data_IF_828621366752
#
_entry.id   IF_828621366752
#
_cell.length_a   1.000
_cell.length_b   1.000
_cell.length_c   1.000
_cell.angle_alpha   90.00
_cell.angle_beta   90.00
_cell.angle_gamma   90.00
#
_symmetry.space_group_name_H-M   'P 1'
#
loop_
_entity.id
_entity.type
_entity.pdbx_description
1 polymer ?
#
# COMPACT_ATOMS: atom_id res chain seq x y z
N UNK A 1 36.19 -42.95 22.81
CA UNK A 1 35.30 -42.44 21.35
C UNK A 1 36.05 -41.98 20.30
N UNK A 2 35.80 -42.56 19.35
CA UNK A 2 36.73 -42.05 18.16
C UNK A 2 37.20 -40.53 17.75
N UNK A 3 38.50 -40.17 18.08
CA UNK A 3 39.14 -39.03 16.82
C UNK A 3 38.06 -38.13 16.25
N UNK A 4 37.82 -39.00 15.16
CA UNK A 4 36.90 -38.00 13.64
C UNK A 4 35.28 -38.16 14.57
N UNK A 5 34.39 -39.20 15.06
CA UNK A 5 33.57 -38.75 15.45
C UNK A 5 33.48 -37.17 16.41
N UNK A 6 34.70 -37.29 17.21
CA UNK A 6 34.17 -36.25 17.93
C UNK A 6 34.47 -35.17 17.12
N UNK A 7 35.49 -35.03 16.19
CA UNK A 7 35.93 -33.59 15.29
C UNK A 7 34.66 -33.03 14.76
N UNK A 8 33.51 -34.56 13.96
CA UNK A 8 32.04 -34.12 13.48
C UNK A 8 31.19 -33.44 14.23
N UNK A 9 31.12 -33.94 15.51
CA UNK A 9 30.31 -33.62 16.65
C UNK A 9 30.37 -31.87 17.13
N UNK A 10 31.71 -31.71 16.97
CA UNK A 10 32.22 -30.23 17.33
C UNK A 10 31.83 -29.45 16.07
N UNK A 11 32.41 -29.52 14.89
CA UNK A 11 31.77 -28.98 13.76
C UNK A 11 30.68 -28.91 13.38
N UNK A 12 29.61 -29.84 13.70
CA UNK A 12 28.15 -29.47 13.79
C UNK A 12 28.07 -28.86 14.67
N UNK A 13 28.14 -28.78 16.38
CA UNK A 13 27.86 -27.59 17.14
C UNK A 13 28.29 -26.60 16.80
N UNK A 14 29.32 -26.14 16.21
CA UNK A 14 29.69 -24.83 15.78
C UNK A 14 29.03 -24.07 14.36
N UNK A 15 28.32 -25.01 13.47
CA UNK A 15 27.99 -24.54 12.75
C UNK A 15 26.24 -24.24 13.06
N UNK A 16 25.88 -25.16 13.79
CA UNK A 16 24.08 -24.94 14.56
C UNK A 16 24.69 -23.46 15.71
N UNK A 17 25.44 -23.59 16.25
CA UNK A 17 25.86 -22.36 17.34
C UNK A 17 26.08 -20.87 16.46
N UNK A 18 26.71 -20.96 15.21
CA UNK A 18 27.01 -19.93 14.32
C UNK A 18 25.76 -19.42 13.37
N UNK A 19 25.10 -20.53 12.72
CA UNK A 19 23.81 -20.40 12.21
C UNK A 19 22.84 -19.86 13.57
N UNK A 20 22.22 -20.07 14.73
CA UNK A 20 21.57 -19.59 15.81
C UNK A 20 21.70 -18.32 16.00
N UNK A 21 23.12 -17.97 16.01
CA UNK A 21 23.46 -16.60 16.82
C UNK A 21 22.65 -15.74 15.19
N UNK A 22 23.48 -16.26 13.86
CA UNK A 22 22.98 -15.29 13.18
C UNK A 22 21.72 -15.08 12.18
N UNK A 23 21.14 -16.29 12.69
CA UNK A 23 19.48 -16.46 12.56
C UNK A 23 18.97 -15.45 13.82
N UNK A 24 19.07 -15.35 15.06
CA UNK A 24 18.92 -14.84 15.97
C UNK A 24 19.05 -13.03 15.94
N UNK A 25 20.33 -12.66 15.25
CA UNK A 25 20.42 -11.48 15.14
C UNK A 25 20.06 -10.48 13.94
N UNK A 26 19.22 -11.92 13.11
CA UNK A 26 18.71 -11.04 11.58
C UNK A 26 17.27 -11.17 12.04
N UNK A 27 16.40 -12.35 12.80
CA UNK A 27 15.06 -12.22 13.57
C UNK A 27 14.78 -11.13 14.28
N UNK A 28 15.14 -10.65 15.22
CA UNK A 28 15.26 -10.23 16.51
C UNK A 28 14.50 -9.39 16.37
N UNK A 29 15.19 -7.97 15.25
CA UNK A 29 14.20 -7.05 15.07
C UNK A 29 13.04 -7.20 14.15
N UNK A 30 12.90 -7.93 13.13
CA UNK A 30 11.54 -8.20 12.19
C UNK A 30 10.59 -8.93 14.07
N UNK A 31 11.17 -10.05 14.61
CA UNK A 31 10.12 -10.57 15.75
C UNK A 31 9.90 -9.30 17.00
N UNK A 32 10.91 -8.42 17.35
CA UNK A 32 10.68 -7.13 17.69
C UNK A 32 9.39 -6.17 17.65
N UNK A 33 9.48 -6.29 16.15
CA UNK A 33 8.24 -4.69 15.30
C UNK A 33 7.10 -6.21 15.72
N UNK A 34 7.14 -7.84 14.87
CA UNK A 34 6.09 -7.97 15.55
C UNK A 34 5.08 -7.90 17.03
N UNK A 35 6.21 -7.73 17.70
CA UNK A 35 5.40 -7.17 19.09
C UNK A 35 4.97 -6.07 19.76
N UNK A 36 5.38 -5.11 18.46
CA UNK A 36 4.99 -4.02 18.49
C UNK A 36 3.67 -3.49 18.58
N UNK A 37 2.98 -2.57 19.52
CA UNK A 37 1.62 -2.42 19.56
C UNK A 37 1.13 -2.04 18.01
N UNK A 38 2.01 -1.70 16.99
CA UNK A 38 1.52 -0.92 15.97
C UNK A 38 2.53 -1.81 14.90
N UNK A 39 2.58 -3.04 14.62
CA UNK A 39 3.38 -3.59 13.54
C UNK A 39 3.61 -3.39 12.55
N UNK A 40 2.04 -2.70 12.09
CA UNK A 40 1.58 -2.38 10.64
C UNK A 40 2.36 -1.25 10.23
N UNK A 41 2.77 -0.27 11.43
CA UNK A 41 3.61 1.24 11.22
C UNK A 41 5.52 0.87 11.83
N UNK A 42 5.33 0.10 12.10
CA UNK A 42 7.18 -0.38 12.74
C UNK A 42 8.19 -0.11 11.38
N UNK A 43 7.80 -0.57 10.38
CA UNK A 43 8.65 -0.62 8.99
C UNK A 43 9.19 0.81 8.39
N UNK A 44 8.37 1.97 8.66
CA UNK A 44 8.47 2.96 8.66
C UNK A 44 9.62 3.88 9.79
N UNK A 45 9.37 3.37 10.88
CA UNK A 45 10.16 4.32 11.96
C UNK A 45 11.47 3.36 11.63
N UNK A 46 11.87 1.68 11.18
CA UNK A 46 13.13 1.41 10.56
C UNK A 46 13.25 2.37 9.37
N UNK A 47 12.70 2.44 8.09
CA UNK A 47 13.07 2.86 7.05
C UNK A 47 13.49 4.15 6.99
N UNK A 48 12.40 4.87 7.99
CA UNK A 48 13.17 6.45 7.78
C UNK A 48 13.58 7.01 9.12
N UNK A 49 14.00 5.96 10.20
CA UNK A 49 15.10 6.28 10.93
C UNK A 49 14.27 7.14 12.09
N UNK A 50 13.13 7.20 11.93
CA UNK A 50 12.48 8.34 12.81
C UNK A 50 12.23 8.31 14.20
N UNK A 51 12.60 9.74 15.32
CA UNK A 51 12.69 9.28 16.95
C UNK A 51 11.23 8.77 17.24
N UNK A 52 11.49 8.55 18.61
CA UNK A 52 10.23 8.03 19.74
C UNK A 52 9.44 9.25 19.29
N UNK A 53 9.61 10.67 19.40
CA UNK A 53 8.31 11.50 19.07
C UNK A 53 7.96 11.59 17.64
N UNK A 54 8.55 11.55 16.76
CA UNK A 54 8.17 11.40 15.49
C UNK A 54 7.39 10.16 14.95
N UNK A 55 7.44 9.14 15.77
CA UNK A 55 6.56 8.09 15.08
C UNK A 55 5.29 8.08 16.20
N UNK A 56 5.58 8.83 17.44
CA UNK A 56 4.04 8.56 18.33
C UNK A 56 3.44 10.22 17.89
N UNK A 57 3.96 10.58 17.09
CA UNK A 57 2.97 11.76 16.08
C UNK A 57 2.43 11.39 14.87
N UNK A 58 3.09 10.49 14.44
CA UNK A 58 2.84 9.53 13.31
C UNK A 58 1.55 8.48 13.48
N UNK A 59 2.01 7.99 14.34
CA UNK A 59 0.91 7.27 14.87
C UNK A 59 -0.82 7.59 15.58
N UNK A 60 -0.38 8.74 16.09
CA UNK A 60 -1.65 9.22 16.63
C UNK A 60 -2.17 10.27 15.41
N UNK A 61 -1.55 10.74 14.35
CA UNK A 61 -2.55 10.84 12.84
C UNK A 61 -3.17 9.46 12.30
N UNK A 62 -2.33 8.62 12.25
CA UNK A 62 -2.68 7.11 11.39
C UNK A 62 -4.16 6.67 12.29
N UNK A 63 -4.07 6.84 13.61
CA UNK A 63 -5.43 6.32 14.30
C UNK A 63 -6.62 7.58 13.94
N UNK A 64 -6.30 8.58 13.89
CA UNK A 64 -7.31 9.58 13.89
C UNK A 64 -7.70 9.37 12.16
N UNK A 65 -6.90 9.22 11.72
CA UNK A 65 -7.44 8.54 10.01
C UNK A 65 -8.34 7.68 10.03
N UNK A 66 -7.48 6.58 10.59
CA UNK A 66 -8.88 5.32 10.78
C UNK A 66 -10.11 5.08 11.17
N UNK A 67 -10.29 6.14 11.82
CA UNK A 67 -11.83 6.80 12.26
C UNK A 67 -12.29 7.46 10.82
N UNK A 68 -11.74 8.43 10.27
CA UNK A 68 -12.54 8.80 9.20
C UNK A 68 -12.20 7.78 7.82
N UNK A 69 -11.14 7.29 7.69
CA UNK A 69 -11.34 6.03 6.56
C UNK A 69 -12.36 4.86 6.67
N UNK A 70 -12.82 4.40 8.38
CA UNK A 70 -13.98 3.52 8.46
C UNK A 70 -15.09 4.25 8.16
N UNK A 71 -15.59 5.86 8.19
CA UNK A 71 -16.38 6.84 8.43
C UNK A 71 -17.16 6.82 6.49
N UNK A 72 -15.98 6.89 5.66
CA UNK A 72 -16.00 6.94 4.41
C UNK A 72 -16.30 5.46 3.68
N UNK A 73 -15.52 4.65 4.30
CA UNK A 73 -15.76 3.30 3.48
C UNK A 73 -17.38 3.02 4.13
N UNK A 74 -17.87 3.53 4.94
CA UNK A 74 -19.36 3.14 5.01
C UNK A 74 -20.42 3.98 4.14
N UNK A 75 -20.17 4.76 4.16
CA UNK A 75 -20.79 5.57 2.84
C UNK A 75 -20.78 5.59 1.99
N UNK A 76 -19.35 4.74 0.92
CA UNK A 76 -19.04 4.27 -0.06
C UNK A 76 -20.31 2.80 -0.43
N UNK A 77 -20.17 2.29 0.75
CA UNK A 77 -21.41 1.36 0.70
C UNK A 77 -22.44 1.58 0.46
N UNK A 78 -22.68 2.53 1.28
CA UNK A 78 -24.17 3.05 0.87
C UNK A 78 -24.91 3.67 -0.34
N UNK A 79 -23.72 4.22 -1.02
CA UNK A 79 -23.78 4.58 -2.54
C UNK A 79 -23.55 3.61 -3.59
N UNK A 80 -22.66 2.48 -2.94
CA UNK A 80 -22.89 1.44 -3.99
C UNK A 80 -23.77 0.59 -4.25
N UNK A 81 -24.35 0.30 -3.10
CA UNK A 81 -25.92 0.04 -3.21
C UNK A 81 -26.62 0.55 -3.84
N UNK A 82 -26.81 1.86 -3.44
CA UNK A 82 -27.79 2.62 -4.17
C UNK A 82 -27.90 2.61 -5.81
N UNK A 83 -26.27 2.58 -6.40
CA UNK A 83 -25.90 2.58 -7.88
C UNK A 83 -26.13 0.88 -8.12
N UNK A 84 -26.04 0.11 -7.52
CA UNK A 84 -26.41 -1.55 -7.58
C UNK A 84 -28.46 -1.40 -8.32
N UNK A 85 -28.53 -1.26 -7.10
CA UNK A 85 -30.08 -0.99 -7.26
C UNK A 85 -30.63 0.24 -8.20
N UNK A 86 -30.29 0.89 -8.70
CA UNK A 86 -30.58 1.91 -9.57
C UNK A 86 -30.29 1.01 -11.02
N UNK A 87 -29.10 0.64 -11.23
CA UNK A 87 -29.02 -0.47 -12.31
C UNK A 87 -29.86 -1.48 -12.80
N UNK A 88 -30.47 -2.32 -11.36
CA UNK A 88 -30.90 -3.14 -11.70
C UNK A 88 -32.52 -3.08 -11.40
N UNK A 89 -33.20 -1.62 -11.11
CA UNK A 89 -34.28 -1.26 -11.49
C UNK A 89 -34.64 -0.89 -12.80
N UNK A 90 -33.87 -0.26 -13.45
CA UNK A 90 -33.51 0.52 -14.74
C UNK A 90 -33.05 -0.01 -15.74
N UNK A 91 -33.53 -0.93 -17.05
CA UNK A 91 -32.93 -1.43 -17.96
C UNK A 91 -31.94 -0.55 -18.65
N UNK A 92 -32.17 0.91 -18.59
CA UNK A 92 -31.21 2.00 -19.74
C UNK A 92 -30.60 2.85 -18.43
N UNK A 93 -29.54 3.64 -19.32
CA UNK A 93 -29.17 4.75 -18.51
C UNK A 93 -30.07 6.11 -17.96
N UNK A 94 -30.63 6.19 -17.24
CA UNK A 94 -32.00 7.33 -17.76
C UNK A 94 -31.25 8.48 -15.78
N UNK A 95 -31.88 9.55 -16.02
CA UNK A 95 -31.51 10.27 -14.79
C UNK A 95 -30.85 9.45 -13.42
N UNK A 96 -31.80 8.84 -12.64
CA UNK A 96 -31.56 8.11 -11.52
C UNK A 96 -29.95 7.50 -11.59
N UNK A 97 -29.76 6.13 -12.67
CA UNK A 97 -28.69 5.60 -12.94
C UNK A 97 -27.90 6.76 -13.41
N UNK A 98 -27.64 7.62 -13.36
CA UNK A 98 -26.73 8.99 -14.43
C UNK A 98 -26.49 9.58 -12.59
N UNK A 99 -27.17 10.06 -11.71
CA UNK A 99 -27.40 10.16 -10.38
C UNK A 99 -26.63 9.38 -9.29
N UNK A 100 -27.27 8.53 -9.19
CA UNK A 100 -26.35 6.97 -8.39
C UNK A 100 -24.62 6.87 -9.04
N UNK A 101 -24.30 7.21 -10.16
CA UNK A 101 -23.00 6.99 -10.95
C UNK A 101 -22.32 8.41 -10.31
N UNK A 102 -22.62 9.68 -10.51
CA UNK A 102 -22.13 10.10 -9.99
C UNK A 102 -21.73 10.65 -8.54
N UNK A 103 -22.49 10.11 -7.79
CA UNK A 103 -22.73 9.99 -6.22
C UNK A 103 -21.82 9.01 -5.49
N UNK A 104 -21.83 7.45 -6.39
CA UNK A 104 -20.50 6.75 -6.25
C UNK A 104 -19.09 7.24 -7.07
N UNK A 105 -18.89 8.22 -7.86
CA UNK A 105 -17.69 8.99 -7.99
C UNK A 105 -17.31 9.83 -7.36
N UNK A 106 -18.28 10.66 -6.60
CA UNK A 106 -17.89 11.55 -5.90
C UNK A 106 -17.34 11.41 -4.12
N UNK A 107 -18.37 10.19 -3.93
CA UNK A 107 -17.75 9.33 -2.64
C UNK A 107 -16.50 8.78 -2.87
N UNK A 108 -16.06 8.63 -4.09
CA UNK A 108 -14.58 8.01 -4.20
C UNK A 108 -13.78 8.59 -4.61
N UNK A 109 -13.96 9.58 -4.86
CA UNK A 109 -12.72 10.94 -4.74
C UNK A 109 -12.52 11.58 -3.42
N UNK A 110 -13.59 11.38 -2.61
CA UNK A 110 -13.44 11.85 -1.15
C UNK A 110 -12.39 10.66 0.14
N UNK A 111 -13.17 9.52 -0.66
CA UNK A 111 -11.86 8.85 0.02
C UNK A 111 -10.20 8.69 -0.65
N UNK A 112 -10.24 9.32 -1.99
CA UNK A 112 -9.38 8.97 -2.44
C UNK A 112 -8.16 10.52 -1.96
N UNK A 113 -8.85 11.66 -2.00
CA UNK A 113 -8.54 12.95 -1.64
C UNK A 113 -8.29 12.60 0.20
N UNK A 114 -8.83 12.04 1.52
CA UNK A 114 -9.03 11.66 2.76
C UNK A 114 -7.20 11.00 2.48
N UNK A 115 -7.16 10.19 1.88
CA UNK A 115 -6.26 8.83 1.73
C UNK A 115 -4.83 10.02 1.55
N UNK A 116 -4.84 10.98 0.77
CA UNK A 116 -3.46 11.83 -0.13
C UNK A 116 -3.16 12.87 0.81
N UNK A 117 -4.33 13.32 1.53
CA UNK A 117 -4.39 14.33 2.64
C UNK A 117 -3.52 13.96 4.07
N UNK A 118 -3.75 12.24 4.27
CA UNK A 118 -3.52 11.44 4.70
C UNK A 118 -1.79 11.63 5.41
N UNK A 119 -1.37 10.88 3.96
CA UNK A 119 -0.23 10.68 3.53
C UNK A 119 0.80 11.88 3.94
N UNK A 120 0.44 13.29 3.34
CA UNK A 120 0.98 14.25 3.22
C UNK A 120 0.94 14.97 5.10
N UNK A 121 0.00 14.57 5.72
CA UNK A 121 0.26 14.70 7.26
C UNK A 121 1.66 13.80 7.91
N UNK A 122 1.57 12.57 7.77
CA UNK A 122 2.60 11.64 7.96
C UNK A 122 3.83 12.20 7.03
N UNK A 123 3.70 12.60 6.12
CA UNK A 123 5.18 13.35 5.30
C UNK A 123 5.85 14.34 6.56
N UNK A 124 5.19 15.22 6.60
CA UNK A 124 5.28 16.54 7.55
C UNK A 124 5.73 16.16 8.65
N UNK A 125 5.96 15.31 9.41
CA UNK A 125 7.00 14.78 11.00
C UNK A 125 7.73 14.23 10.63
N UNK A 126 8.41 13.91 9.40
CA UNK A 126 9.56 13.38 8.89
C UNK A 126 10.29 14.37 8.57
N UNK A 127 11.60 14.29 8.70
CA UNK A 127 12.39 15.12 7.90
C UNK A 127 11.86 15.67 6.05
N UNK A 128 12.63 16.63 6.00
CA UNK A 128 12.00 17.41 4.41
C UNK A 128 12.36 15.94 3.39
N UNK A 129 13.76 15.51 3.17
CA UNK A 129 13.96 14.50 2.72
C UNK A 129 13.22 13.17 2.76
N UNK A 130 13.55 12.84 4.02
CA UNK A 130 12.28 11.46 4.10
C UNK A 130 11.04 11.58 3.77
N UNK A 131 10.35 13.20 3.89
CA UNK A 131 8.67 13.56 3.76
C UNK A 131 8.84 13.10 2.29
N UNK A 132 9.69 13.63 1.31
CA UNK A 132 9.61 13.51 0.00
C UNK A 132 9.66 12.08 -0.54
N UNK A 133 10.97 11.42 -0.16
CA UNK A 133 10.92 10.00 -0.26
C UNK A 133 9.68 8.85 -0.05
N UNK A 134 9.20 8.69 0.76
CA UNK A 134 7.67 8.66 1.42
C UNK A 134 6.73 8.71 0.54
N UNK A 135 6.56 10.25 0.13
CA UNK A 135 5.27 10.22 -0.45
C UNK A 135 5.55 9.36 -2.19
N UNK A 136 7.40 9.99 -2.36
CA UNK A 136 7.20 9.08 -3.70
C UNK A 136 6.92 8.08 -3.85
N UNK A 137 7.16 7.03 -3.15
CA UNK A 137 7.04 5.66 -2.58
C UNK A 137 6.00 5.05 -2.47
N UNK A 138 4.75 5.79 -1.56
CA UNK A 138 3.06 5.92 -1.54
C UNK A 138 2.83 5.96 -2.27
N UNK A 139 2.82 7.16 -3.44
CA UNK A 139 2.39 7.33 -4.54
C UNK A 139 2.89 6.93 -5.51
N UNK A 140 3.99 6.81 -5.82
CA UNK A 140 4.24 5.38 -6.68
C UNK A 140 3.30 3.93 -6.65
N UNK A 141 2.56 3.34 -5.55
CA UNK A 141 1.47 2.49 -5.61
C UNK A 141 0.22 2.74 -5.65
N UNK A 142 -0.28 4.10 -4.83
CA UNK A 142 -1.85 4.58 -4.65
C UNK A 142 -2.33 5.40 -5.99
N UNK A 143 -1.83 5.91 -6.76
CA UNK A 143 -2.07 6.69 -8.02
C UNK A 143 -2.04 6.13 -9.12
N UNK A 144 -1.05 4.75 -9.70
CA UNK A 144 -0.44 4.36 -10.56
C UNK A 144 -2.15 3.90 -11.72
N UNK A 145 -2.22 4.62 -12.50
CA UNK A 145 -3.27 4.53 -13.69
C UNK A 145 -2.76 2.89 -13.95
N UNK A 146 -3.80 2.02 -13.59
CA UNK A 146 -3.83 0.94 -14.25
C UNK A 146 -3.53 -0.48 -13.60
N UNK A 147 -3.25 -0.71 -12.45
CA UNK A 147 -3.44 -1.85 -12.02
C UNK A 147 -4.61 -2.17 -11.74
N UNK A 148 -5.31 -2.03 -12.06
CA UNK A 148 -7.11 -3.01 -12.21
C UNK A 148 -6.34 -4.42 -12.33
N UNK A 149 -6.67 -5.27 -11.25
CA UNK A 149 -6.32 -6.79 -11.76
C UNK A 149 -7.54 -6.81 -12.52
N UNK A 150 -7.41 -7.55 -13.58
CA UNK A 150 -7.78 -7.82 -14.70
C UNK A 150 -8.25 -9.06 -13.64
N UNK A 151 -9.24 -9.92 -13.01
CA UNK A 151 -9.55 -11.32 -12.96
C UNK A 151 -9.51 -11.79 -14.58
N UNK A 152 -8.57 -12.42 -14.71
CA UNK A 152 -8.46 -13.51 -15.85
C UNK A 152 -9.62 -14.68 -15.13
N UNK A 153 -10.22 -14.63 -15.68
CA UNK A 153 -11.16 -16.08 -15.67
C UNK A 153 -10.63 -17.10 -15.28
N UNK A 154 -9.41 -17.44 -14.95
CA UNK A 154 -8.71 -18.43 -14.30
C UNK A 154 -8.03 -18.32 -13.33
N UNK A 155 -7.60 -17.11 -13.03
CA UNK A 155 -6.91 -16.97 -11.38
C UNK A 155 -5.54 -16.98 -11.59
N UNK A 156 -4.95 -16.65 -13.01
CA UNK A 156 -2.96 -16.60 -12.93
C UNK A 156 -2.99 -15.33 -13.24
N UNK A 157 -2.06 -14.61 -12.69
CA UNK A 157 -1.25 -13.01 -12.25
C UNK A 157 -0.37 -13.19 -13.17
N UNK A 158 -0.54 -12.68 -14.62
CA UNK A 158 0.51 -12.62 -15.44
C UNK A 158 0.99 -11.22 -15.57
N UNK A 159 2.49 -11.21 -15.13
CA UNK A 159 3.65 -10.15 -14.88
C UNK A 159 3.89 -10.02 -15.64
N UNK A 160 3.39 -9.45 -17.36
CA UNK A 160 4.43 -9.61 -18.73
C UNK A 160 3.80 -8.59 -19.88
N UNK A 161 2.97 -7.92 -19.33
CA UNK A 161 2.84 -6.23 -20.01
C UNK A 161 2.93 -5.23 -20.25
N UNK A 162 4.07 -4.81 -19.53
CA UNK A 162 4.48 -3.24 -19.67
C UNK A 162 6.24 -3.19 -19.71
N UNK A 163 6.42 -3.96 -21.19
CA UNK A 163 7.91 -3.42 -21.55
C UNK A 163 8.01 -2.71 -22.90
N UNK A 164 6.65 -2.75 -23.48
CA UNK A 164 6.28 -2.17 -24.67
C UNK A 164 5.84 -0.48 -25.33
N UNK A 165 5.70 0.15 -23.97
CA UNK A 165 4.38 1.50 -24.32
C UNK A 165 5.45 2.65 -24.17
N UNK A 166 6.75 2.53 -25.44
CA UNK A 166 7.35 3.76 -25.48
C UNK A 166 6.19 4.98 -26.02
N UNK A 167 6.64 6.25 -25.67
CA UNK A 167 5.93 7.33 -26.43
C UNK A 167 5.37 7.76 -27.87
N UNK A 168 4.84 7.18 -28.31
CA UNK A 168 4.20 7.98 -29.65
C UNK A 168 4.08 9.12 -29.88
N UNK A 169 5.29 10.18 -30.44
CA UNK A 169 5.00 11.39 -30.65
C UNK A 169 4.22 11.52 -31.32
N UNK A 170 2.88 12.62 -30.78
CA UNK A 170 2.04 13.73 -31.86
C UNK A 170 2.68 14.17 -32.55
N UNK A 171 2.67 13.99 -33.99
CA UNK A 171 3.00 14.78 -35.09
C UNK A 171 1.61 15.55 -35.27
N UNK A 172 1.81 17.41 -35.43
CA UNK A 172 0.57 18.01 -35.56
C UNK A 172 0.53 17.81 -37.00
N UNK A 173 -0.61 17.70 -37.22
CA UNK A 173 -1.14 17.49 -39.05
C UNK A 173 -1.49 19.40 -39.16
N UNK A 174 -1.13 20.02 -40.45
CA UNK A 174 -1.27 21.40 -39.87
C UNK A 174 -3.17 21.40 -40.63
N UNK A 175 -3.62 22.40 -40.78
CA UNK A 175 -4.92 22.75 -40.80
C UNK A 175 -4.76 23.52 -42.16
N UNK A 176 -5.84 22.98 -43.34
CA UNK A 176 -6.27 23.38 -44.34
C UNK A 176 -7.36 24.39 -43.84
N UNK A 177 -7.20 26.19 -44.25
CA UNK A 177 -7.83 26.63 -44.93
C UNK A 177 -7.50 27.68 -45.79
#
# INVERSE_FOLDING_TARGET
MNRAVAIVLLSLALFTCLYVCIFRWVTDDAASAMKAEHPELEWLRYEYNLSDEQFSEIFAKHKAHDIICRELCQELVTVQNALDEAITENPEVNSAVSEAISSWISQRERCREATILHMYEVSRVMSEEDGARYRKRIFDHLIAPGRMPHISKNGEFHEELIEHAAPHSIESSPSGE
#
